data_IF_593867155102
#
_entry.id   IF_593867155102
#
_cell.length_a   1.000
_cell.length_b   1.000
_cell.length_c   1.000
_cell.angle_alpha   90.00
_cell.angle_beta   90.00
_cell.angle_gamma   90.00
#
_symmetry.space_group_name_H-M   'P 1'
#
loop_
_entity.id
_entity.type
_entity.pdbx_description
1 polymer ?
#
# COMPACT_ATOMS: atom_id res chain seq x y z
N UNK A 1 4.22 -9.17 13.13
CA UNK A 1 3.74 -9.03 11.72
C UNK A 1 4.16 -8.18 10.82
N UNK A 2 3.49 -6.67 11.26
CA UNK A 2 3.41 -5.74 10.15
C UNK A 2 4.94 -5.24 9.81
N UNK A 3 5.89 -4.94 10.74
CA UNK A 3 7.05 -4.36 10.24
C UNK A 3 7.61 -5.39 9.23
N UNK A 4 7.44 -6.63 9.58
CA UNK A 4 8.16 -7.82 9.15
C UNK A 4 7.26 -7.22 7.59
N UNK A 5 6.13 -7.32 7.15
CA UNK A 5 5.36 -7.02 5.64
C UNK A 5 5.29 -5.82 4.97
N UNK A 6 5.82 -4.75 5.91
CA UNK A 6 6.61 -3.67 5.71
C UNK A 6 7.69 -3.86 5.10
N UNK A 7 9.00 -4.26 5.62
CA UNK A 7 10.01 -4.61 5.18
C UNK A 7 9.92 -5.64 3.78
N UNK A 8 8.86 -6.69 3.62
CA UNK A 8 9.05 -7.32 2.25
C UNK A 8 8.71 -6.43 1.11
N UNK A 9 8.22 -4.92 1.48
CA UNK A 9 7.86 -4.42 0.53
C UNK A 9 9.22 -3.20 0.07
N UNK A 10 9.76 -2.89 1.67
CA UNK A 10 10.71 -1.51 1.07
C UNK A 10 11.94 -2.46 0.81
N UNK A 11 12.18 -3.90 1.24
CA UNK A 11 13.67 -4.27 0.86
C UNK A 11 13.94 -4.38 -0.45
N UNK A 12 12.91 -5.01 -1.04
CA UNK A 12 13.53 -5.57 -2.76
C UNK A 12 13.47 -4.19 -3.43
N UNK A 13 12.52 -2.81 -2.96
CA UNK A 13 12.07 -1.76 -3.63
C UNK A 13 13.63 -1.06 -3.38
N UNK A 14 14.38 -1.08 -2.13
CA UNK A 14 15.87 -0.60 -1.16
C UNK A 14 16.77 -1.16 -2.35
N UNK A 15 16.76 -2.51 -2.67
CA UNK A 15 18.36 -3.47 -3.37
C UNK A 15 17.64 -2.54 -5.00
N UNK A 16 16.59 -2.74 -5.66
CA UNK A 16 16.44 -2.15 -6.82
C UNK A 16 16.71 -0.81 -7.05
N UNK A 17 16.46 0.13 -5.65
CA UNK A 17 17.35 1.45 -6.02
C UNK A 17 18.77 1.44 -6.40
N UNK A 18 19.33 0.55 -5.47
CA UNK A 18 20.89 0.91 -5.39
C UNK A 18 21.61 -0.07 -6.71
N UNK A 19 20.82 -1.25 -7.42
CA UNK A 19 21.23 -1.95 -8.22
C UNK A 19 20.81 -1.57 -9.81
N UNK A 20 19.49 -0.68 -9.94
CA UNK A 20 19.47 -0.38 -11.31
C UNK A 20 18.91 1.52 -10.99
N UNK A 21 20.15 2.41 -10.49
CA UNK A 21 19.95 3.65 -10.63
C UNK A 21 19.15 3.81 -11.47
N UNK A 22 18.28 4.85 -11.36
CA UNK A 22 17.64 5.96 -12.97
C UNK A 22 16.72 4.88 -13.63
N UNK A 23 16.35 3.93 -13.30
CA UNK A 23 15.52 2.89 -13.93
C UNK A 23 13.91 2.73 -13.18
N UNK A 24 13.22 4.31 -13.20
CA UNK A 24 11.65 3.70 -12.12
C UNK A 24 10.94 3.06 -12.60
N UNK A 25 10.77 2.42 -13.81
CA UNK A 25 10.07 1.34 -14.44
C UNK A 25 10.62 -0.52 -13.68
N UNK A 26 11.79 -0.54 -13.68
CA UNK A 26 12.58 -1.14 -12.64
C UNK A 26 12.10 -1.16 -10.98
N UNK A 27 12.25 -0.58 -11.12
CA UNK A 27 11.83 -0.17 -8.97
C UNK A 27 9.96 -0.33 -9.31
N UNK A 28 9.20 0.39 -10.09
CA UNK A 28 7.74 0.03 -9.76
C UNK A 28 7.58 -1.77 -10.48
N UNK A 29 8.40 -2.07 -11.53
CA UNK A 29 7.77 -3.60 -11.51
C UNK A 29 8.28 -4.59 -10.24
N UNK A 30 9.39 -4.40 -9.51
CA UNK A 30 9.82 -5.07 -8.16
C UNK A 30 8.88 -4.34 -7.08
N UNK A 31 8.34 -3.45 -6.99
CA UNK A 31 7.46 -3.05 -6.15
C UNK A 31 6.13 -3.64 -6.19
N UNK A 32 5.91 -3.50 -7.43
CA UNK A 32 4.52 -4.12 -7.36
C UNK A 32 4.46 -5.61 -7.30
N UNK A 33 5.52 -6.28 -7.32
CA UNK A 33 5.92 -7.83 -7.08
C UNK A 33 5.97 -7.98 -5.96
N UNK A 34 6.93 -7.56 -4.96
CA UNK A 34 6.81 -7.51 -3.73
C UNK A 34 5.50 -7.42 -3.19
N UNK A 35 4.33 -6.47 -3.69
CA UNK A 35 3.20 -6.16 -3.25
C UNK A 35 2.07 -7.74 -3.56
N UNK A 36 2.07 -7.84 -5.02
CA UNK A 36 1.18 -9.13 -5.31
C UNK A 36 1.82 -10.19 -4.94
N UNK A 37 3.17 -10.64 -4.48
CA UNK A 37 3.19 -11.72 -3.74
C UNK A 37 2.81 -11.90 -2.10
N UNK A 38 2.99 -10.72 -1.50
CA UNK A 38 1.90 -10.75 0.24
C UNK A 38 0.41 -11.17 -0.47
N UNK A 39 -0.20 -10.18 -1.52
CA UNK A 39 -1.57 -10.59 -1.23
C UNK A 39 -1.79 -11.40 -2.25
N UNK A 40 -1.02 -12.44 -3.08
CA UNK A 40 -1.40 -13.85 -3.67
C UNK A 40 -0.29 -14.54 -3.37
N UNK A 41 -0.03 -14.95 -2.20
CA UNK A 41 1.65 -16.01 -1.88
C UNK A 41 0.84 -17.17 -3.05
N UNK A 42 1.52 -17.50 -3.37
CA UNK A 42 1.71 -19.32 -4.73
C UNK A 42 1.58 -19.86 -3.16
N UNK A 43 2.35 -20.37 -2.60
CA UNK A 43 2.13 -21.16 -1.33
C UNK A 43 0.73 -21.08 -0.29
N UNK A 44 0.06 -20.17 -0.56
CA UNK A 44 -1.23 -20.23 0.14
C UNK A 44 -2.30 -20.19 -1.07
N UNK A 45 -2.50 -20.87 -1.65
CA UNK A 45 -3.14 -20.84 -3.05
C UNK A 45 -3.60 -19.58 -3.50
N UNK A 46 -2.73 -18.90 -3.47
CA UNK A 46 -3.12 -17.16 -4.22
C UNK A 46 -4.38 -16.21 -2.78
N UNK A 47 -4.18 -17.23 -1.81
CA UNK A 47 -4.91 -16.63 -0.62
C UNK A 47 -4.03 -15.90 0.28
N UNK A 48 -3.50 -14.30 0.33
CA UNK A 48 -2.73 -13.68 1.09
C UNK A 48 -3.19 -12.77 1.95
N UNK A 49 -2.72 -11.89 2.61
CA UNK A 49 -3.31 -10.44 2.93
C UNK A 49 -3.98 -9.01 2.54
N UNK A 50 -4.30 -8.44 2.92
CA UNK A 50 -4.58 -7.26 2.04
C UNK A 50 -3.71 -5.97 1.47
N UNK A 51 -2.27 -6.63 1.85
CA UNK A 51 -1.27 -5.16 1.30
C UNK A 51 -1.32 -4.53 2.08
N UNK A 52 -1.72 -3.72 2.93
CA UNK A 52 -1.91 -2.26 3.75
C UNK A 52 -0.03 -2.39 4.05
N UNK A 53 0.47 -2.82 4.90
CA UNK A 53 1.61 -2.85 5.21
C UNK A 53 2.76 -2.98 4.25
N UNK A 54 2.90 -3.57 3.50
CA UNK A 54 3.62 -3.96 1.73
C UNK A 54 3.73 -2.93 1.58
N UNK A 55 2.12 -2.19 1.01
CA UNK A 55 2.29 -1.37 0.16
C UNK A 55 2.62 0.46 1.18
N UNK A 56 2.74 0.17 2.29
CA UNK A 56 3.40 1.37 2.71
C UNK A 56 4.48 1.03 2.81
N UNK A 57 5.60 0.11 3.14
CA UNK A 57 7.33 -0.39 2.55
C UNK A 57 7.48 0.02 1.61
N UNK A 58 6.61 -0.24 0.32
CA UNK A 58 6.71 0.01 -1.36
C UNK A 58 7.13 1.87 -1.50
N UNK A 59 6.00 2.43 -0.97
CA UNK A 59 5.98 3.95 -0.92
C UNK A 59 6.72 4.31 -0.11
N UNK A 60 7.17 3.91 1.03
CA UNK A 60 8.23 4.85 1.97
C UNK A 60 9.64 4.82 1.77
N UNK A 61 9.83 3.97 0.86
CA UNK A 61 11.07 3.51 -0.34
C UNK A 61 11.07 4.84 -1.46
N UNK A 62 9.96 4.80 -2.54
CA UNK A 62 9.90 5.53 -3.44
C UNK A 62 9.31 6.78 -3.10
N UNK A 63 8.40 7.07 -2.94
CA UNK A 63 7.30 8.31 -2.27
C UNK A 63 7.51 8.25 -0.75
N UNK A 64 8.49 8.88 0.03
CA UNK A 64 8.40 8.64 1.53
C UNK A 64 6.78 9.23 2.04
N UNK A 65 6.77 10.89 1.47
CA UNK A 65 5.56 11.74 1.68
C UNK A 65 4.02 11.51 1.62
N UNK A 66 4.37 10.26 0.51
CA UNK A 66 3.07 9.63 0.02
C UNK A 66 2.80 8.37 1.56
N UNK A 67 3.92 7.61 1.70
CA UNK A 67 3.49 6.77 2.84
C UNK A 67 3.63 7.77 4.81
N UNK A 68 4.17 8.68 4.25
CA UNK A 68 3.92 9.41 5.37
C UNK A 68 2.35 9.89 5.52
N UNK A 69 2.05 10.72 4.84
CA UNK A 69 0.54 10.87 4.64
C UNK A 69 -0.52 10.27 4.58
N UNK A 70 -0.52 9.16 3.65
CA UNK A 70 -0.80 7.28 4.20
C UNK A 70 -1.06 7.28 5.45
N UNK A 71 0.16 7.21 6.51
CA UNK A 71 0.14 6.80 7.83
C UNK A 71 -0.34 7.56 8.46
N UNK A 72 -0.51 8.87 8.54
CA UNK A 72 -0.91 9.89 9.45
C UNK A 72 -2.78 10.11 9.50
N UNK A 73 -3.06 10.09 8.17
CA UNK A 73 -4.52 9.35 7.83
C UNK A 73 -4.74 8.07 8.25
N UNK A 74 -4.26 7.19 8.38
CA UNK A 74 -4.52 5.83 8.82
C UNK A 74 -4.71 6.09 10.28
N UNK A 75 -3.53 6.81 11.01
CA UNK A 75 -3.92 6.68 12.58
C UNK A 75 -4.96 7.38 12.96
N UNK A 76 -5.28 9.02 12.26
CA UNK A 76 -6.59 9.90 12.14
C UNK A 76 -7.59 8.85 12.35
N UNK A 77 -7.96 8.32 10.99
CA UNK A 77 -9.05 8.05 11.10
C UNK A 77 -9.35 6.49 11.53
N UNK A 78 -8.42 5.63 12.04
CA UNK A 78 -8.46 4.51 13.08
C UNK A 78 -8.67 5.22 14.41
N UNK A 79 -8.04 6.22 14.61
CA UNK A 79 -8.67 6.58 16.08
C UNK A 79 -10.18 6.83 16.51
N UNK A 80 -10.36 7.63 15.15
CA UNK A 80 -11.82 8.34 15.13
C UNK A 80 -12.78 7.31 15.00
N UNK A 81 -12.59 6.84 13.96
CA UNK A 81 -13.87 5.67 13.24
C UNK A 81 -13.60 4.29 13.90
N UNK A 82 -12.44 4.22 14.58
CA UNK A 82 -12.33 2.53 15.23
C UNK A 82 -12.14 1.61 13.90
N UNK A 83 -12.08 1.41 12.89
CA UNK A 83 -11.92 0.63 12.24
C UNK A 83 -11.07 0.84 11.00
N UNK A 84 -10.66 -0.10 11.06
CA UNK A 84 -8.66 -0.76 10.07
C UNK A 84 -9.47 -0.49 8.99
N UNK A 85 -10.54 -1.07 8.32
CA UNK A 85 -10.75 -0.88 6.82
C UNK A 85 -10.48 0.57 6.29
N UNK A 86 -11.53 1.43 7.09
CA UNK A 86 -11.50 2.77 6.58
C UNK A 86 -10.06 3.69 6.53
N UNK A 87 -9.69 3.27 7.89
CA UNK A 87 -8.56 4.11 7.79
C UNK A 87 -7.75 3.29 6.55
N UNK A 88 -7.34 2.38 5.98
CA UNK A 88 -6.60 1.49 5.18
C UNK A 88 -7.12 2.27 3.92
N UNK A 89 -8.57 2.67 3.49
CA UNK A 89 -8.69 2.44 2.07
C UNK A 89 -8.64 4.34 2.45
N UNK A 90 -8.66 5.13 3.83
CA UNK A 90 -8.47 6.60 3.61
C UNK A 90 -7.08 7.07 3.54
N UNK A 91 -5.76 6.38 3.79
CA UNK A 91 -4.75 6.10 3.34
C UNK A 91 -4.40 5.87 2.48
N UNK A 92 -4.85 5.02 1.55
CA UNK A 92 -4.53 4.50 -0.13
C UNK A 92 -4.88 6.22 -1.01
N UNK A 93 -6.30 6.49 -0.70
CA UNK A 93 -6.78 7.76 -1.06
C UNK A 93 -5.31 9.29 -0.65
N UNK A 94 -4.94 9.13 0.00
CA UNK A 94 -4.09 9.82 0.69
C UNK A 94 -2.70 9.82 -0.03
N UNK A 95 -2.15 8.75 0.25
CA UNK A 95 -0.84 8.31 -0.65
C UNK A 95 -1.15 8.37 -2.42
N UNK A 96 -2.10 8.15 -2.61
CA UNK A 96 -2.24 8.53 -4.09
C UNK A 96 -1.88 9.90 -4.33
N UNK A 97 -3.18 10.69 -3.80
CA UNK A 97 -3.22 12.23 -4.51
C UNK A 97 -1.80 12.68 -3.71
N UNK A 98 -1.29 12.27 -2.47
CA UNK A 98 0.25 12.74 -2.26
C UNK A 98 1.16 12.68 -2.92
N UNK A 99 1.31 11.13 -3.50
CA UNK A 99 2.08 11.22 -4.32
C UNK A 99 2.20 11.73 -5.80
N UNK A 100 0.99 11.78 -6.43
CA UNK A 100 0.59 12.79 -7.84
C UNK A 100 1.03 14.04 -7.46
N UNK A 101 1.62 15.14 -6.10
CA UNK A 101 2.53 15.92 -6.38
C UNK A 101 3.86 15.56 -5.78
N UNK A 102 4.27 14.42 -5.04
CA UNK A 102 5.49 14.49 -4.63
C UNK A 102 6.56 13.43 -5.31
N UNK A 103 6.21 12.51 -6.09
CA UNK A 103 6.37 11.79 -6.75
C UNK A 103 7.83 12.02 -7.69
N UNK A 104 8.93 12.13 -7.81
CA UNK A 104 10.13 12.27 -8.28
C UNK A 104 9.87 11.48 -9.52
N UNK A 105 9.48 10.63 -9.88
CA UNK A 105 9.00 9.70 -11.24
C UNK A 105 7.91 10.02 -11.46
N UNK A 106 7.25 9.83 -12.81
CA UNK A 106 5.79 9.77 -12.77
C UNK A 106 5.36 8.13 -12.96
N UNK A 107 6.19 7.03 -12.94
CA UNK A 107 5.85 5.52 -12.76
C UNK A 107 5.74 5.77 -11.10
N UNK A 108 6.30 6.56 -10.08
CA UNK A 108 5.99 5.73 -8.85
C UNK A 108 4.58 6.37 -8.35
N UNK A 109 3.91 7.84 -9.10
CA UNK A 109 2.80 7.94 -9.05
C UNK A 109 1.72 7.29 -9.54
N UNK A 110 1.91 6.45 -10.26
CA UNK A 110 1.02 5.22 -10.86
C UNK A 110 1.00 4.32 -10.41
N UNK A 111 2.17 3.81 -9.94
CA UNK A 111 2.43 3.04 -8.76
C UNK A 111 1.57 3.07 -7.60
N UNK A 112 1.17 4.17 -7.23
CA UNK A 112 0.81 4.48 -5.95
C UNK A 112 -0.63 4.34 -6.03
N UNK A 113 -1.54 4.75 -7.73
CA UNK A 113 -2.75 4.48 -8.05
C UNK A 113 -3.29 2.77 -8.11
N UNK A 114 -1.85 2.12 -8.65
CA UNK A 114 -2.12 0.51 -8.73
C UNK A 114 -2.68 0.15 -7.44
N UNK A 115 -1.37 0.17 -6.51
CA UNK A 115 -1.47 -0.14 -5.36
C UNK A 115 -2.74 -0.29 -4.85
N UNK A 116 -3.78 1.30 -5.05
CA UNK A 116 -4.50 1.39 -4.33
C UNK A 116 -5.53 0.59 -5.30
N UNK A 117 -5.49 0.79 -6.56
CA UNK A 117 -6.63 -0.24 -7.13
C UNK A 117 -6.84 -1.42 -6.48
N UNK A 118 -5.28 -2.32 -6.48
CA UNK A 118 -5.51 -3.62 -5.78
C UNK A 118 -6.35 -3.50 -4.43
N UNK A 119 -5.88 -2.95 -3.33
CA UNK A 119 -6.06 -2.80 -1.85
C UNK A 119 -7.75 -2.60 -2.34
N UNK A 120 -8.52 -1.41 -3.11
CA UNK A 120 -9.59 -1.65 -3.03
C UNK A 120 -10.26 -2.91 -3.06
N UNK A 121 -9.35 -3.94 -4.58
CA UNK A 121 -10.33 -5.50 -4.75
C UNK A 121 -9.97 -6.06 -3.38
N UNK A 122 -9.16 -6.03 -2.48
CA UNK A 122 -8.57 -6.63 -1.42
C UNK A 122 -9.24 -6.54 -0.17
N UNK A 123 -10.16 -5.23 -0.09
CA UNK A 123 -11.04 -5.18 0.71
C UNK A 123 -12.52 -5.30 0.36
N UNK A 124 -12.61 -5.59 -1.04
CA UNK A 124 -13.96 -5.45 -0.92
C UNK A 124 -15.12 -6.18 0.10
N UNK A 125 -14.62 -7.24 0.28
CA UNK A 125 -15.52 -7.39 1.62
C UNK A 125 -15.75 -6.64 2.72
N UNK A 126 -14.54 -6.36 3.28
CA UNK A 126 -15.05 -4.67 4.05
C UNK A 126 -15.55 -3.55 3.35
N UNK A 127 -15.64 -3.34 2.62
CA UNK A 127 -16.26 -1.89 1.15
C UNK A 127 -17.68 -2.38 1.82
N UNK A 128 -17.74 -3.81 1.06
CA UNK A 128 -19.44 -4.26 1.46
C UNK A 128 -20.00 -4.42 2.85
N UNK A 129 -19.15 -4.57 3.78
CA UNK A 129 -19.42 -4.54 5.00
C UNK A 129 -19.84 -3.23 5.27
N UNK A 130 -19.15 -2.19 5.17
CA UNK A 130 -19.40 -0.74 5.66
C UNK A 130 -20.31 0.35 5.15
N UNK A 131 -20.33 -0.18 4.04
CA UNK A 131 -21.67 -0.10 2.84
C UNK A 131 -22.89 -0.64 4.09
N UNK A 132 -23.04 -1.56 4.37
CA UNK A 132 -23.76 -2.13 4.84
C UNK A 132 -24.40 -1.59 6.20
N UNK A 133 -23.30 -0.92 6.30
CA UNK A 133 -23.05 -0.43 8.56
C UNK A 133 -22.55 -1.88 9.07
N UNK A 134 -22.47 -2.49 8.76
CA UNK A 134 -22.05 -3.84 9.48
C UNK A 134 -20.38 -4.27 9.73
N UNK A 135 -19.71 -3.31 9.66
CA UNK A 135 -18.54 -3.41 9.76
C UNK A 135 -17.95 -3.17 11.45
N UNK A 136 -17.11 -4.03 11.77
CA UNK A 136 -16.41 -3.98 13.27
C UNK A 136 -16.11 -3.05 13.65
N UNK A 137 -16.17 -2.13 14.40
CA UNK A 137 -15.60 -1.82 15.18
C UNK A 137 -14.67 -2.31 16.48
N UNK A 138 -13.28 -1.89 16.82
CA UNK A 138 -12.59 -2.50 17.49
C UNK A 138 -12.56 -1.54 19.04
#
# INVERSE_FOLDING_TARGET
MLVLDALKGALPVLLALQWLPGEPRAHVAVGLAAFLGHCFPVWLKLRGGKGVATALGVLLVLVPWAALAGAAVYAVVVKVARMSSLGSLSAGVAAVVTAAFTAAFREYALLSGLLFVFMLWTHRENISRLIRRTERRF
#
